data_IF_349496213376
#
_entry.id   IF_349496213376
#
_cell.length_a   1.000
_cell.length_b   1.000
_cell.length_c   1.000
_cell.angle_alpha   90.00
_cell.angle_beta   90.00
_cell.angle_gamma   90.00
#
_symmetry.space_group_name_H-M   'P 1'
#
loop_
_entity.id
_entity.type
_entity.pdbx_description
1 polymer ?
#
# COMPACT_ATOMS: atom_id res chain seq x y z
N UNK A 1 4.37 14.63 -2.56
CA UNK A 1 2.57 14.81 -1.79
C UNK A 1 3.11 14.05 -0.58
N UNK A 2 2.11 14.83 0.42
CA UNK A 2 2.30 14.73 1.97
C UNK A 2 2.08 13.86 2.62
N UNK A 3 2.50 13.20 3.71
CA UNK A 3 2.37 12.24 4.18
C UNK A 3 0.90 11.32 4.55
N UNK A 4 0.09 12.29 4.84
CA UNK A 4 -1.28 12.60 5.53
C UNK A 4 -2.07 12.32 4.15
N UNK A 5 -1.97 12.83 2.68
CA UNK A 5 -2.25 12.67 1.50
C UNK A 5 -2.39 11.17 0.88
N UNK A 6 -1.21 10.63 1.21
CA UNK A 6 -0.71 9.48 1.27
C UNK A 6 -1.23 8.45 1.52
N UNK A 7 -1.29 8.23 2.94
CA UNK A 7 -2.13 7.47 3.96
C UNK A 7 -3.50 7.53 3.51
N UNK A 8 -4.33 8.26 3.12
CA UNK A 8 -5.87 8.72 2.84
C UNK A 8 -6.17 7.71 1.83
N UNK A 9 -5.50 8.40 0.46
CA UNK A 9 -5.33 7.84 -0.73
C UNK A 9 -5.00 5.98 -1.16
N UNK A 10 -4.13 5.93 -0.48
CA UNK A 10 -3.78 4.40 -0.10
C UNK A 10 -4.64 3.48 0.64
N UNK A 11 -5.18 3.83 1.60
CA UNK A 11 -5.98 3.27 2.45
C UNK A 11 -6.91 3.21 1.63
N UNK A 12 -7.87 3.54 1.49
CA UNK A 12 -8.72 3.72 0.87
C UNK A 12 -8.73 2.89 -0.69
N UNK A 13 -7.86 3.22 -1.98
CA UNK A 13 -7.81 2.63 -3.09
C UNK A 13 -7.71 1.16 -2.72
N UNK A 14 -6.80 0.87 -1.57
CA UNK A 14 -6.24 -0.61 -1.18
C UNK A 14 -7.75 -1.50 -0.76
N UNK A 15 -8.33 -0.73 0.10
CA UNK A 15 -9.45 -1.32 0.52
C UNK A 15 -10.47 -1.61 -0.67
N UNK A 16 -10.45 -0.91 -1.64
CA UNK A 16 -11.53 -0.75 -2.85
C UNK A 16 -11.19 -1.81 -3.37
N UNK A 17 -10.15 -2.40 -3.71
CA UNK A 17 -9.67 -3.14 -4.66
C UNK A 17 -9.49 -4.46 -4.46
N UNK A 18 -9.84 -4.94 -3.13
CA UNK A 18 -9.71 -6.11 -2.46
C UNK A 18 -10.61 -6.71 -2.69
N UNK A 19 -10.92 -7.87 -3.60
CA UNK A 19 -12.31 -8.48 -3.75
C UNK A 19 -12.67 -9.64 -3.20
N UNK A 20 -11.33 -10.21 -3.09
CA UNK A 20 -10.77 -11.81 -2.54
C UNK A 20 -10.82 -12.38 -1.20
N UNK A 21 -11.13 -12.90 -0.38
CA UNK A 21 -10.77 -12.93 0.95
C UNK A 21 -9.27 -13.13 1.11
N UNK A 22 -8.40 -13.95 0.23
CA UNK A 22 -7.03 -13.28 0.18
C UNK A 22 -6.50 -11.96 0.08
N UNK A 23 -7.00 -11.34 -0.61
CA UNK A 23 -6.96 -9.97 -0.76
C UNK A 23 -7.05 -8.95 -0.20
N UNK A 24 -8.35 -9.53 0.96
CA UNK A 24 -8.59 -8.53 2.05
C UNK A 24 -7.54 -8.63 2.83
N UNK A 25 -7.57 -10.03 3.12
CA UNK A 25 -5.63 -10.35 4.10
C UNK A 25 -4.90 -9.37 3.78
N UNK A 26 -4.24 -9.50 2.58
CA UNK A 26 -3.03 -9.11 1.99
C UNK A 26 -3.50 -6.86 2.29
N UNK A 27 -4.70 -6.80 2.24
CA UNK A 27 -5.13 -5.07 2.45
C UNK A 27 -5.20 -4.68 3.81
N UNK A 28 -5.17 -5.82 4.89
CA UNK A 28 -5.27 -5.65 6.17
C UNK A 28 -4.47 -5.31 6.69
N UNK A 29 -2.88 -5.94 6.03
CA UNK A 29 -1.33 -5.98 6.44
C UNK A 29 -1.65 -4.55 5.97
N UNK A 30 -1.04 -4.37 4.71
CA UNK A 30 -0.84 -3.15 3.89
C UNK A 30 -1.58 -1.72 4.16
N UNK A 31 -2.99 -2.18 4.87
CA UNK A 31 -3.43 -0.71 5.17
C UNK A 31 -2.63 -0.65 7.22
N UNK A 32 -2.77 -1.08 7.17
CA UNK A 32 -2.04 -1.10 9.08
C UNK A 32 -0.40 -0.29 8.68
N UNK A 33 -0.01 -1.27 7.76
CA UNK A 33 1.35 -0.57 7.72
C UNK A 33 1.41 0.53 7.31
N UNK A 34 0.69 1.55 6.41
CA UNK A 34 0.36 2.43 6.05
C UNK A 34 -0.63 3.41 6.73
N UNK A 35 -1.48 3.33 7.60
CA UNK A 35 -1.57 3.82 8.79
C UNK A 35 -0.84 4.50 9.59
N UNK A 36 0.68 3.44 10.14
CA UNK A 36 1.45 3.62 10.93
C UNK A 36 3.16 3.93 10.41
N UNK A 37 2.72 4.27 9.08
CA UNK A 37 3.81 5.07 8.62
C UNK A 37 4.47 6.47 8.56
N UNK A 38 5.55 6.10 8.84
CA UNK A 38 6.19 7.41 9.60
C UNK A 38 7.54 7.56 8.75
N UNK A 39 8.54 8.03 9.03
CA UNK A 39 10.09 8.69 8.65
C UNK A 39 10.45 7.09 8.80
N UNK A 40 10.59 6.70 9.76
CA UNK A 40 11.55 5.93 10.01
C UNK A 40 11.55 3.99 9.32
N UNK A 41 9.95 4.05 8.98
CA UNK A 41 9.42 2.95 8.68
C UNK A 41 9.49 2.55 7.55
N UNK A 42 9.11 3.49 6.68
CA UNK A 42 9.04 3.43 5.20
C UNK A 42 9.75 2.48 4.23
N UNK A 43 10.91 2.11 4.72
CA UNK A 43 11.92 0.98 3.98
C UNK A 43 10.52 -0.45 4.14
N UNK A 44 10.56 -0.75 5.30
CA UNK A 44 9.48 -1.55 5.76
C UNK A 44 8.17 -2.00 5.12
N UNK A 45 7.48 -0.38 4.85
CA UNK A 45 6.67 -0.60 3.86
C UNK A 45 7.17 -0.30 2.14
N UNK A 46 7.77 0.17 1.78
CA UNK A 46 8.83 -0.59 0.43
C UNK A 46 8.36 -1.81 0.56
N UNK A 47 9.08 -2.33 1.12
CA UNK A 47 9.16 -4.19 1.07
C UNK A 47 8.01 -4.80 1.22
N UNK A 48 7.34 -4.55 1.90
CA UNK A 48 5.62 -5.02 2.18
C UNK A 48 5.09 -4.77 0.65
N UNK A 49 5.19 -3.50 0.34
CA UNK A 49 4.23 -3.34 -1.23
C UNK A 49 5.29 -4.53 -2.13
N UNK A 50 6.26 -4.13 -2.06
CA UNK A 50 7.44 -5.15 -3.39
C UNK A 50 6.77 -6.68 -3.22
N UNK A 51 6.83 -7.13 -1.90
CA UNK A 51 6.47 -8.40 -1.57
C UNK A 51 4.88 -9.00 -2.40
N UNK A 52 3.55 -7.76 -1.95
CA UNK A 52 2.61 -7.91 -2.34
C UNK A 52 2.40 -7.59 -4.07
N UNK A 53 3.20 -6.87 -4.83
CA UNK A 53 3.00 -7.10 -5.77
C UNK A 53 3.68 -8.21 -7.02
N UNK A 54 4.40 -9.18 -5.89
CA UNK A 54 4.86 -10.58 -6.37
C UNK A 54 3.65 -11.66 -6.16
N UNK A 55 2.74 -11.13 -5.13
CA UNK A 55 1.61 -12.36 -5.11
C UNK A 55 0.36 -12.33 -5.57
N UNK A 56 -0.12 -13.15 -5.97
CA UNK A 56 -1.38 -13.69 -6.69
C UNK A 56 -2.77 -13.11 -6.34
N UNK A 57 -2.61 -11.56 -7.01
CA UNK A 57 -3.91 -10.47 -6.38
C UNK A 57 -4.30 -10.29 -8.19
N UNK A 58 -5.52 -9.47 -7.99
CA UNK A 58 -5.93 -9.24 -9.21
C UNK A 58 -5.09 -7.62 -9.48
N UNK A 59 -4.94 -7.75 -10.96
CA UNK A 59 -4.76 -6.79 -11.74
C UNK A 59 -4.66 -5.32 -10.98
N UNK A 60 -6.20 -5.22 -10.59
CA UNK A 60 -6.62 -3.76 -10.40
C UNK A 60 -5.85 -3.48 -8.98
N UNK A 61 -6.11 -4.88 -8.16
CA UNK A 61 -5.34 -4.38 -7.00
C UNK A 61 -3.45 -4.24 -7.08
N UNK A 62 -3.22 -4.96 -7.88
CA UNK A 62 -1.72 -5.27 -7.76
C UNK A 62 -1.18 -3.79 -8.68
N UNK A 63 -1.88 -2.81 -9.56
CA UNK A 63 -1.74 -1.32 -9.68
C UNK A 63 -1.86 -0.49 -8.72
N UNK A 64 -2.98 -0.61 -7.94
CA UNK A 64 -2.87 0.31 -6.77
C UNK A 64 -1.69 -0.41 -5.73
N UNK A 65 -1.27 -0.84 -5.68
CA UNK A 65 0.43 -1.98 -4.80
C UNK A 65 1.18 -0.63 -5.49
N UNK A 66 1.55 -0.72 -6.99
CA UNK A 66 2.35 -0.40 -7.64
C UNK A 66 2.33 0.87 -7.88
N UNK A 67 1.54 2.07 -7.49
CA UNK A 67 1.81 3.09 -7.57
C UNK A 67 1.72 3.57 -6.24
N UNK A 68 0.91 3.08 -4.77
CA UNK A 68 1.45 3.53 -3.38
C UNK A 68 3.22 3.26 -3.60
N UNK A 69 3.81 2.07 -4.44
CA UNK A 69 5.21 1.89 -3.93
C UNK A 69 6.38 3.06 -4.57
N UNK A 70 5.79 3.53 -6.22
CA UNK A 70 5.88 4.79 -6.74
C UNK A 70 6.22 6.20 -5.95
N UNK A 71 4.47 6.05 -5.70
CA UNK A 71 4.52 7.27 -4.54
C UNK A 71 4.94 7.35 -3.48
N UNK A 72 5.10 6.24 -3.00
CA UNK A 72 5.96 6.29 -1.60
C UNK A 72 8.01 6.94 -1.47
N UNK A 73 8.39 6.76 -2.48
CA UNK A 73 9.37 7.71 -3.38
C UNK A 73 9.17 8.97 -3.33
N UNK A 74 8.18 9.72 -3.14
CA UNK A 74 8.19 11.30 -3.77
C UNK A 74 7.14 11.61 -1.81
N UNK A 75 7.30 10.99 -1.31
CA UNK A 75 6.55 11.67 0.04
C UNK A 75 7.38 12.89 0.81
N UNK A 76 6.55 14.18 0.81
CA UNK A 76 7.27 14.71 1.85
C UNK A 76 7.00 14.83 3.16
N UNK A 77 8.10 14.35 4.33
CA UNK A 77 8.34 14.04 5.26
C UNK A 77 8.38 14.78 6.33
#
# INVERSE_FOLDING_TARGET
MRLEEYKTKYIAEIYASAKTEREKGIADILITKIYNLGRYNAYDLAFTLYIATKEAVSEEMKKVIENALRDLQSIEW
#
